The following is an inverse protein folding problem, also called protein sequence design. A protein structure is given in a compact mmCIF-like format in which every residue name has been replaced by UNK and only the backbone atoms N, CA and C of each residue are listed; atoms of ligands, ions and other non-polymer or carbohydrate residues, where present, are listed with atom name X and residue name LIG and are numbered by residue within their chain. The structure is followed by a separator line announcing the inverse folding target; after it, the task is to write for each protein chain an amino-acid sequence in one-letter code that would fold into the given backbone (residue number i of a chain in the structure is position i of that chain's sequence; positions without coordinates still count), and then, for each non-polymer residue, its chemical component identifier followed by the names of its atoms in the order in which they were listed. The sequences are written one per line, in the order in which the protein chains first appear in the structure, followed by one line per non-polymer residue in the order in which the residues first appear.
data_IF_027045109687
#
_entry.id   IF_027045109687
#
_cell.length_a   1.000
_cell.length_b   1.000
_cell.length_c   1.000
_cell.angle_alpha   90.00
_cell.angle_beta   90.00
_cell.angle_gamma   90.00
#
_symmetry.space_group_name_H-M   'P 1'
#
loop_
_entity.id
_entity.type
_entity.pdbx_description
1 polymer ?
#
# COMPACT_ATOMS: atom_id res chain seq x y z
N UNK A 1 15.16 -10.18 7.94
CA UNK A 1 13.73 -9.74 8.69
C UNK A 1 12.82 -9.33 8.03
N UNK A 2 11.81 -9.49 8.39
CA UNK A 2 10.17 -9.22 7.20
C UNK A 2 10.17 -7.36 7.66
N UNK A 3 10.22 -6.61 6.88
CA UNK A 3 10.35 -5.18 6.75
C UNK A 3 8.84 -4.74 6.97
N UNK A 4 8.72 -3.97 7.98
CA UNK A 4 6.95 -2.98 8.12
C UNK A 4 7.53 -1.59 7.86
N UNK A 5 6.32 -1.31 6.61
CA UNK A 5 6.25 0.20 6.63
C UNK A 5 5.92 1.43 7.49
N UNK A 6 7.09 1.59 8.58
CA UNK A 6 6.52 2.41 9.21
C UNK A 6 6.20 3.63 8.97
N UNK A 7 5.97 4.09 7.29
CA UNK A 7 6.27 5.32 6.80
C UNK A 7 5.22 6.26 7.79
N UNK A 8 5.67 7.45 8.33
CA UNK A 8 5.63 8.42 8.93
C UNK A 8 4.53 9.50 7.94
N UNK A 9 3.33 8.75 7.27
CA UNK A 9 2.49 10.08 6.47
C UNK A 9 2.69 10.91 7.14
N UNK A 10 3.31 12.14 6.63
CA UNK A 10 3.34 13.25 6.55
C UNK A 10 1.88 14.45 6.87
N UNK A 11 1.95 14.97 7.70
CA UNK A 11 0.43 15.35 8.25
C UNK A 11 -0.27 16.26 7.01
N UNK A 12 1.34 16.38 6.22
CA UNK A 12 0.46 17.48 5.03
C UNK A 12 0.42 16.47 3.94
N UNK A 13 0.92 15.13 3.38
CA UNK A 13 0.13 14.04 2.92
C UNK A 13 -1.11 13.35 3.02
N UNK A 14 -1.23 13.47 4.65
CA UNK A 14 -3.31 13.47 5.07
C UNK A 14 -3.82 14.69 4.76
N UNK A 15 -3.52 15.81 4.88
CA UNK A 15 -4.40 16.46 4.50
C UNK A 15 -4.67 16.43 2.74
N UNK A 16 -3.40 16.65 2.00
CA UNK A 16 -3.41 16.53 0.87
C UNK A 16 -4.50 15.22 -0.07
N UNK A 17 -4.37 14.13 0.56
CA UNK A 17 -4.84 13.46 0.27
C UNK A 17 -6.62 12.97 0.60
N UNK A 18 -7.08 13.76 1.50
CA UNK A 18 -8.49 14.17 2.20
C UNK A 18 -8.66 15.29 1.03
N UNK A 19 -8.15 16.06 0.87
CA UNK A 19 -8.77 17.14 -0.44
C UNK A 19 -9.19 16.95 -1.12
N UNK A 20 -7.96 16.12 -2.52
CA UNK A 20 -7.63 15.66 -3.49
C UNK A 20 -8.53 14.10 -4.31
N UNK A 21 -8.79 13.21 -3.19
CA UNK A 21 -9.42 11.97 -3.39
C UNK A 21 -10.76 12.13 -2.93
N UNK A 22 -11.70 11.85 -3.96
CA UNK A 22 -13.49 11.63 -3.27
C UNK A 22 -13.27 10.70 -2.24
N UNK A 23 -14.32 10.83 -1.67
CA UNK A 23 -14.50 9.39 -0.19
C UNK A 23 -14.98 8.44 -1.15
N UNK A 24 -15.88 8.54 -2.20
CA UNK A 24 -16.57 7.75 -3.33
C UNK A 24 -15.06 7.34 -3.49
N UNK A 25 -14.49 7.32 -3.86
CA UNK A 25 -13.14 6.54 -4.71
C UNK A 25 -13.38 4.82 -4.16
N UNK A 26 -13.39 4.45 -5.76
CA UNK A 26 -13.06 2.61 -5.29
C UNK A 26 -11.91 2.19 -4.16
N UNK A 27 -10.95 2.90 -4.35
CA UNK A 27 -9.19 2.36 -3.67
C UNK A 27 -9.69 2.57 -2.18
N UNK A 28 -10.39 3.88 -2.22
CA UNK A 28 -10.41 4.47 -0.64
C UNK A 28 -11.47 3.75 0.15
N UNK A 29 -12.70 2.94 -0.36
CA UNK A 29 -13.66 2.04 -0.30
C UNK A 29 -12.95 0.76 -0.04
N UNK A 30 -11.94 0.33 -0.77
CA UNK A 30 -11.38 -0.92 -0.23
C UNK A 30 -10.23 -0.98 1.10
N UNK A 31 -9.52 -0.08 1.35
CA UNK A 31 -9.09 0.27 2.41
C UNK A 31 -9.81 0.58 3.93
N UNK A 32 -11.62 0.94 3.69
CA UNK A 32 -12.23 0.88 4.61
C UNK A 32 -12.89 -0.26 4.81
N UNK A 33 -12.46 -1.52 3.94
CA UNK A 33 -13.48 -2.86 4.41
C UNK A 33 -12.44 -3.81 4.59
N UNK A 34 -11.41 -3.59 4.25
CA UNK A 34 -10.64 -4.77 4.10
C UNK A 34 -9.22 -4.19 5.20
N UNK A 35 -8.74 -4.95 5.76
CA UNK A 35 -8.20 -4.75 6.92
C UNK A 35 -6.61 -6.29 6.24
N UNK A 36 -5.09 -5.35 5.87
CA UNK A 36 -4.64 -6.28 5.05
C UNK A 36 -3.55 -6.81 6.04
N UNK A 37 -3.37 -6.88 7.43
CA UNK A 37 -2.89 -6.94 8.27
C UNK A 37 -2.77 -8.57 8.02
N UNK A 38 -3.83 -9.35 7.89
CA UNK A 38 -3.57 -10.92 7.55
C UNK A 38 -2.55 -11.46 6.87
N UNK A 39 -1.84 -10.31 6.12
CA UNK A 39 -0.13 -10.49 4.70
C UNK A 39 0.33 -10.91 5.90
N UNK A 40 0.71 -10.39 6.92
CA UNK A 40 1.86 -10.14 8.07
C UNK A 40 1.60 -12.12 8.54
N UNK A 41 0.70 -12.10 9.01
CA UNK A 41 -0.04 -13.75 9.68
C UNK A 41 0.51 -14.91 8.86
N UNK A 42 0.75 -14.32 7.10
CA UNK A 42 0.67 -15.47 6.12
C UNK A 42 2.04 -15.58 6.11
N UNK A 43 2.28 -14.56 5.91
CA UNK A 43 4.00 -14.57 5.54
C UNK A 43 5.29 -15.09 6.37
N UNK A 44 4.78 -15.01 7.45
CA UNK A 44 5.72 -14.37 9.01
C UNK A 44 6.70 -15.44 8.83
N UNK A 45 6.10 -16.75 8.73
CA UNK A 45 7.50 -17.82 8.68
C UNK A 45 7.88 -18.12 7.61
N UNK A 46 8.00 -17.73 6.71
CA UNK A 46 8.78 -17.50 5.55
C UNK A 46 9.92 -16.33 5.84
N UNK A 47 9.98 -15.27 6.48
CA UNK A 47 11.08 -14.53 6.73
C UNK A 47 11.79 -15.05 7.60
N UNK A 48 12.99 -14.62 7.47
CA UNK A 48 13.88 -14.78 8.68
C UNK A 48 13.82 -13.82 9.60
N UNK A 49 14.33 -14.10 10.55
CA UNK A 49 14.62 -12.71 12.07
C UNK A 49 15.56 -12.25 12.06
N UNK A 50 16.79 -12.46 11.22
CA UNK A 50 18.25 -12.14 11.15
C UNK A 50 18.52 -11.52 9.57
N UNK A 51 19.10 -10.71 9.44
CA UNK A 51 19.87 -10.08 8.14
C UNK A 51 18.93 -8.71 7.95
N UNK A 52 19.05 -7.87 7.31
CA UNK A 52 18.21 -6.69 6.28
C UNK A 52 16.85 -7.01 6.18
N UNK A 53 16.07 -5.96 7.05
CA UNK A 53 14.50 -5.85 6.32
C UNK A 53 14.32 -6.04 4.89
N UNK A 54 13.25 -6.60 4.94
CA UNK A 54 12.74 -6.56 3.25
C UNK A 54 12.04 -5.15 3.12
N UNK A 55 11.21 -5.21 1.63
CA UNK A 55 9.98 -4.31 1.34
C UNK A 55 9.32 -4.67 2.21
N UNK A 56 8.30 -3.98 2.76
CA UNK A 56 6.94 -4.43 3.56
C UNK A 56 6.18 -5.43 2.82
N UNK A 57 5.40 -6.59 2.82
CA UNK A 57 5.00 -7.75 2.12
C UNK A 57 3.53 -7.25 1.93
N UNK A 58 2.95 -6.36 2.91
CA UNK A 58 1.71 -6.03 2.56
C UNK A 58 1.89 -4.50 1.41
N UNK A 59 2.64 -3.83 1.70
CA UNK A 59 3.04 -2.85 0.55
C UNK A 59 2.59 -3.56 -0.71
N UNK A 60 3.61 -4.74 -1.10
CA UNK A 60 3.34 -5.43 -2.33
C UNK A 60 2.26 -6.15 -2.29
N UNK A 61 1.94 -6.55 -1.65
CA UNK A 61 0.24 -7.15 -2.46
C UNK A 61 -0.99 -5.90 -2.36
N UNK A 62 -0.58 -4.88 -1.94
CA UNK A 62 -1.47 -3.63 -2.29
C UNK A 62 -0.91 -3.00 -3.61
N UNK A 63 0.18 -3.42 -4.05
CA UNK A 63 1.01 -2.73 -5.23
C UNK A 63 0.12 -3.72 -6.32
N UNK A 64 0.40 -5.20 -6.61
CA UNK A 64 -0.57 -6.29 -7.22
C UNK A 64 -2.10 -6.18 -6.93
N UNK A 65 -2.76 -5.72 -6.26
CA UNK A 65 -4.25 -5.61 -6.21
C UNK A 65 -3.98 -4.38 -7.16
N UNK A 66 -3.25 -3.13 -7.36
CA UNK A 66 -3.56 -2.10 -8.15
C UNK A 66 -3.29 -2.35 -9.75
N UNK A 67 -1.91 -3.50 -9.85
CA UNK A 67 -1.92 -4.31 -11.37
C UNK A 67 -3.05 -5.13 -11.46
N UNK A 68 -4.04 -5.56 -10.54
CA UNK A 68 -5.19 -6.80 -10.90
C UNK A 68 -6.15 -5.75 -11.65
N UNK A 69 -6.19 -4.82 -10.24
CA UNK A 69 -7.87 -4.11 -10.33
C UNK A 69 -7.65 -3.28 -11.61
N UNK A 70 -6.66 -2.37 -12.12
CA UNK A 70 -6.29 -1.75 -13.28
C UNK A 70 -5.91 -2.44 -15.01
N UNK A 71 -5.09 -3.58 -14.84
CA UNK A 71 -5.35 -4.71 -16.21
C UNK A 71 -3.66 -3.90 -16.28
N UNK A 72 -3.23 -3.37 -15.44
CA UNK A 72 -1.32 -2.52 -15.90
C UNK A 72 -0.63 -3.41 -15.30
N UNK A 73 0.96 -3.29 -16.44
CA UNK A 73 2.16 -3.92 -15.90
C UNK A 73 2.88 -3.17 -14.94
N UNK A 74 3.52 -3.62 -13.69
CA UNK A 74 4.77 -3.96 -13.06
C UNK A 74 5.27 -2.05 -13.42
N UNK A 75 5.53 -1.98 -14.59
CA UNK A 75 6.26 -0.91 -15.14
C UNK A 75 5.06 -0.04 -15.24
N UNK A 76 3.86 -0.13 -15.39
CA UNK A 76 2.93 1.33 -15.15
C UNK A 76 2.62 1.62 -14.20
N UNK A 77 2.61 0.47 -13.02
CA UNK A 77 1.92 0.73 -11.74
C UNK A 77 2.91 1.23 -11.25
N UNK A 78 4.37 1.13 -11.25
CA UNK A 78 5.34 1.79 -10.66
C UNK A 78 5.29 3.75 -11.27
N UNK A 79 5.25 3.49 -12.31
CA UNK A 79 5.25 5.24 -12.85
C UNK A 79 3.82 5.69 -12.41
N UNK A 80 2.55 5.02 -12.54
CA UNK A 80 1.56 5.83 -11.86
C UNK A 80 1.11 6.07 -10.28
N UNK A 81 2.15 4.93 -9.50
CA UNK A 81 2.74 5.30 -8.24
C UNK A 81 3.32 6.87 -7.88
N UNK A 82 3.96 7.04 -8.61
CA UNK A 82 4.44 8.34 -8.59
C UNK A 82 4.04 9.73 -8.87
N UNK A 83 3.25 9.26 -10.11
CA UNK A 83 2.46 10.64 -10.85
C UNK A 83 0.99 10.42 -10.23
N UNK A 84 0.43 10.05 -9.96
CA UNK A 84 -0.82 9.43 -9.48
C UNK A 84 -1.28 9.61 -8.21
N UNK A 85 -2.23 10.59 -7.45
CA UNK A 85 -2.40 10.41 -6.10
C UNK A 85 -3.02 9.45 -5.72
N UNK A 86 -4.03 9.25 -6.10
CA UNK A 86 -4.33 7.72 -5.74
C UNK A 86 -3.94 6.57 -5.14
N UNK A 87 -2.88 6.11 -6.52
CA UNK A 87 -1.85 5.13 -6.70
C UNK A 87 -1.07 5.31 -5.48
N UNK A 88 -0.35 6.75 -5.38
CA UNK A 88 0.31 6.84 -4.08
C UNK A 88 -0.68 6.79 -2.47
N UNK A 89 -1.81 7.47 -2.41
CA UNK A 89 -2.61 6.99 -1.29
C UNK A 89 -2.52 5.47 -0.95
N UNK A 90 -2.64 4.88 -2.31
CA UNK A 90 -3.51 3.04 -1.82
C UNK A 90 -1.88 2.43 -0.94
N UNK A 91 -1.09 2.78 -2.06
CA UNK A 91 0.39 2.32 -1.08
C UNK A 91 0.79 2.23 0.30
N UNK A 92 0.36 4.05 0.28
CA UNK A 92 0.61 4.29 1.91
C UNK A 92 -0.49 4.12 2.76
N UNK A 93 -1.58 3.78 2.43
CA UNK A 93 -2.80 3.49 3.44
C UNK A 93 -2.20 2.72 4.29
N UNK A 94 -2.39 3.44 5.56
CA UNK A 94 -1.97 2.55 6.97
C UNK A 94 -3.22 1.19 7.03
N UNK A 95 -2.51 0.02 7.88
CA UNK A 95 -3.33 -0.98 8.29
C UNK A 95 -4.02 -0.30 9.64
N UNK A 96 -5.56 -0.42 9.74
CA UNK A 96 -6.79 0.35 11.10
C UNK A 96 -5.80 -0.56 12.09
#
# INVERSE_FOLDING_TARGET
MMGKNNGQIDVFDHMIFEKLIPKNHLLVKIDSIIDFSFVYEQVQEKYSHLGRDSKDPVMMVKIFLLEYLYNLSDVEVSKRIETDIVFRYKRNAKIQ
#
